data_IF_364642389340
#
_entry.id   IF_364642389340
#
_cell.length_a   1.000
_cell.length_b   1.000
_cell.length_c   1.000
_cell.angle_alpha   90.00
_cell.angle_beta   90.00
_cell.angle_gamma   90.00
#
_symmetry.space_group_name_H-M   'P 1'
#
loop_
_entity.id
_entity.type
_entity.pdbx_description
1 polymer ?
#
# COMPACT_ATOMS: atom_id res chain seq x y z
N UNK A 1 -8.08 -44.29 -0.70
CA UNK A 1 -7.88 -45.11 0.89
C UNK A 1 -6.80 -44.44 1.49
N UNK A 2 -7.39 -43.89 2.45
CA UNK A 2 -5.92 -43.18 3.64
C UNK A 2 -6.96 -42.30 4.59
N UNK A 3 -7.44 -43.23 5.74
CA UNK A 3 -7.71 -42.80 6.54
C UNK A 3 -6.89 -42.69 7.96
N UNK A 4 -6.49 -41.05 7.99
CA UNK A 4 -5.32 -40.82 9.05
C UNK A 4 -5.93 -40.78 10.23
N UNK A 5 -5.15 -41.34 11.29
CA UNK A 5 -5.56 -42.02 12.79
C UNK A 5 -5.14 -40.81 13.54
N UNK A 6 -6.46 -39.85 14.19
CA UNK A 6 -6.50 -38.93 15.47
C UNK A 6 -6.20 -39.79 16.25
N UNK A 7 -4.63 -39.39 17.12
CA UNK A 7 -3.91 -39.37 18.34
C UNK A 7 -4.42 -38.43 19.29
N UNK A 8 -4.90 -39.28 20.40
CA UNK A 8 -4.74 -38.70 22.12
C UNK A 8 -5.86 -37.65 22.63
N UNK A 9 -6.54 -38.70 23.28
CA UNK A 9 -6.80 -37.46 24.37
C UNK A 9 -8.32 -37.48 25.13
N UNK A 10 -9.40 -38.27 25.21
CA UNK A 10 -10.41 -38.13 26.00
C UNK A 10 -11.15 -39.15 26.41
N UNK A 11 -11.08 -39.93 27.20
CA UNK A 11 -11.61 -41.01 27.74
C UNK A 11 -13.07 -40.87 27.87
N UNK A 12 -13.66 -41.37 26.76
CA UNK A 12 -15.23 -41.69 26.24
C UNK A 12 -15.57 -42.55 27.20
N UNK A 13 -16.51 -42.71 28.31
CA UNK A 13 -17.33 -43.51 28.93
C UNK A 13 -17.77 -44.40 28.39
N UNK A 14 -17.89 -45.90 29.20
CA UNK A 14 -18.17 -46.69 28.17
C UNK A 14 -19.86 -46.22 27.74
N UNK A 15 -20.06 -46.78 26.98
CA UNK A 15 -21.71 -46.88 27.13
C UNK A 15 -22.61 -48.25 27.14
N UNK A 16 -23.29 -48.22 28.52
CA UNK A 16 -23.68 -48.98 28.33
C UNK A 16 -24.53 -49.62 27.85
N UNK A 17 -24.77 -50.53 26.78
CA UNK A 17 -25.59 -51.26 25.23
C UNK A 17 -26.71 -51.41 26.19
N UNK A 18 -27.72 -51.25 26.67
CA UNK A 18 -28.97 -51.44 27.22
C UNK A 18 -29.71 -52.58 25.91
N UNK A 19 -29.68 -53.87 25.86
CA UNK A 19 -30.36 -54.40 24.67
C UNK A 19 -31.83 -53.92 24.80
N UNK A 20 -32.21 -53.48 23.59
CA UNK A 20 -33.60 -52.82 23.40
C UNK A 20 -34.32 -54.20 23.41
N UNK A 21 -35.27 -54.30 23.78
CA UNK A 21 -36.05 -55.52 23.67
C UNK A 21 -36.74 -55.71 22.45
N UNK A 22 -36.64 -56.87 22.02
CA UNK A 22 -36.49 -57.15 20.36
C UNK A 22 -37.99 -57.45 20.71
N UNK A 23 -38.48 -55.77 19.89
CA UNK A 23 -40.04 -55.79 18.87
C UNK A 23 -39.96 -56.25 17.86
N UNK A 24 -40.32 -57.50 17.58
CA UNK A 24 -40.28 -58.22 16.61
C UNK A 24 -41.07 -60.04 16.75
N UNK A 25 -42.56 -60.19 16.53
CA UNK A 25 -43.57 -60.12 16.70
C UNK A 25 -44.53 -60.52 17.21
N UNK A 26 -45.77 -60.35 18.27
CA UNK A 26 -46.63 -60.84 18.60
C UNK A 26 -47.46 -60.97 17.50
N UNK A 27 -47.75 -61.94 16.99
CA UNK A 27 -49.36 -62.38 15.94
C UNK A 27 -50.54 -61.60 16.72
N UNK A 28 -51.11 -60.43 16.58
CA UNK A 28 -52.36 -60.28 16.97
C UNK A 28 -53.08 -61.44 16.86
N UNK A 29 -53.00 -62.18 17.34
CA UNK A 29 -54.02 -63.03 18.22
C UNK A 29 -55.01 -62.15 18.85
N UNK A 30 -55.96 -61.83 18.51
CA UNK A 30 -57.37 -61.15 18.93
C UNK A 30 -57.52 -62.77 19.42
N UNK A 31 -57.70 -63.10 20.53
CA UNK A 31 -58.35 -64.42 21.42
C UNK A 31 -59.53 -63.63 21.78
N UNK A 32 -60.68 -64.08 20.82
CA UNK A 32 -62.09 -63.56 21.70
C UNK A 32 -62.13 -64.71 22.95
N UNK A 33 -61.85 -64.15 24.01
CA UNK A 33 -62.12 -64.70 25.07
C UNK A 33 -63.53 -64.91 24.73
N UNK A 34 -64.46 -65.48 24.49
CA UNK A 34 -65.82 -65.76 24.91
C UNK A 34 -65.89 -65.78 26.58
N UNK A 35 -66.30 -64.42 26.27
CA UNK A 35 -66.69 -64.53 28.40
C UNK A 35 -68.00 -65.79 28.29
N UNK A 36 -67.90 -66.45 28.80
CA UNK A 36 -69.28 -67.69 29.46
C UNK A 36 -69.91 -66.57 30.09
N UNK A 37 -71.46 -67.43 30.87
CA UNK A 37 -72.13 -66.26 31.30
C UNK A 37 -71.79 -65.80 32.64
N UNK A 38 -71.51 -64.77 32.67
CA UNK A 38 -70.69 -64.20 34.12
C UNK A 38 -71.46 -64.61 35.27
N UNK A 39 -71.09 -64.95 36.24
CA UNK A 39 -71.44 -65.52 37.86
C UNK A 39 -71.63 -64.79 38.28
N UNK A 40 -72.74 -63.34 38.07
CA UNK A 40 -73.21 -62.55 38.84
C UNK A 40 -72.91 -62.62 40.20
N UNK A 41 -72.80 -63.73 41.17
CA UNK A 41 -72.91 -63.65 42.56
C UNK A 41 -70.96 -63.95 43.17
N UNK A 42 -70.17 -63.62 41.77
CA UNK A 42 -68.88 -63.46 42.36
C UNK A 42 -68.71 -61.75 41.89
N UNK A 43 -68.94 -60.82 41.64
CA UNK A 43 -68.92 -59.48 40.89
C UNK A 43 -68.75 -58.62 42.76
N UNK A 44 -67.45 -58.24 42.64
CA UNK A 44 -67.45 -57.25 43.44
C UNK A 44 -67.87 -55.57 43.10
N UNK A 45 -69.08 -55.07 42.95
CA UNK A 45 -69.25 -53.85 42.55
C UNK A 45 -68.57 -52.83 42.94
N UNK A 46 -67.69 -52.46 42.71
CA UNK A 46 -67.01 -50.86 42.98
C UNK A 46 -67.78 -49.84 43.09
N UNK A 47 -67.99 -48.98 44.31
CA UNK A 47 -68.54 -47.45 44.10
C UNK A 47 -67.56 -46.86 43.20
N UNK A 48 -68.10 -45.27 42.78
CA UNK A 48 -67.55 -44.81 41.87
C UNK A 48 -66.20 -43.90 42.54
N UNK A 49 -66.52 -43.90 43.72
CA UNK A 49 -65.49 -43.26 44.89
C UNK A 49 -64.51 -44.33 44.95
N UNK A 50 -64.23 -45.76 44.88
CA UNK A 50 -63.56 -46.56 45.01
C UNK A 50 -62.99 -46.51 44.01
N UNK A 51 -63.53 -46.79 42.72
CA UNK A 51 -62.43 -46.57 41.87
C UNK A 51 -61.89 -45.60 41.24
N UNK A 52 -62.00 -44.40 41.60
CA UNK A 52 -61.31 -43.07 41.79
C UNK A 52 -60.33 -43.09 42.24
N UNK A 53 -60.36 -43.66 43.31
CA UNK A 53 -59.47 -44.19 44.97
C UNK A 53 -58.40 -45.14 43.83
N UNK A 54 -58.52 -46.35 43.34
CA UNK A 54 -57.59 -47.01 42.65
C UNK A 54 -57.17 -46.47 41.55
N UNK A 55 -57.94 -45.87 40.74
CA UNK A 55 -57.04 -44.94 39.74
C UNK A 55 -55.87 -44.19 40.20
N UNK A 56 -56.68 -43.23 40.94
CA UNK A 56 -55.88 -41.90 41.56
C UNK A 56 -54.50 -42.39 42.21
N UNK A 57 -54.22 -43.69 42.89
CA UNK A 57 -53.50 -44.47 42.96
C UNK A 57 -52.35 -45.22 42.19
N UNK A 58 -52.97 -45.68 41.24
CA UNK A 58 -52.55 -46.29 40.05
C UNK A 58 -51.75 -45.20 39.24
N UNK A 59 -52.67 -43.79 39.04
CA UNK A 59 -51.85 -43.22 38.27
C UNK A 59 -51.17 -42.02 38.46
N UNK A 60 -50.96 -42.54 40.28
CA UNK A 60 -50.00 -41.55 41.27
C UNK A 60 -48.79 -41.23 40.96
N UNK A 61 -48.35 -42.23 40.33
CA UNK A 61 -46.68 -42.37 39.64
C UNK A 61 -46.48 -41.96 38.21
N UNK A 62 -47.46 -41.71 37.78
CA UNK A 62 -47.94 -41.13 36.25
C UNK A 62 -47.98 -39.89 36.06
N UNK A 63 -48.85 -39.04 36.78
CA UNK A 63 -49.32 -38.01 37.08
C UNK A 63 -47.85 -36.99 37.87
N UNK A 64 -46.98 -37.85 39.02
CA UNK A 64 -45.91 -37.07 39.82
C UNK A 64 -44.91 -37.28 38.30
N UNK A 65 -44.47 -38.08 37.36
CA UNK A 65 -44.04 -38.31 36.23
C UNK A 65 -44.49 -36.73 35.67
N UNK A 66 -45.49 -36.70 34.78
CA UNK A 66 -45.72 -35.63 34.47
C UNK A 66 -45.66 -34.59 34.51
N UNK A 67 -45.72 -33.94 36.01
CA UNK A 67 -45.47 -32.78 36.44
C UNK A 67 -44.01 -32.61 36.66
N UNK A 68 -43.49 -33.13 37.01
CA UNK A 68 -41.62 -33.37 37.10
C UNK A 68 -41.15 -33.10 35.45
N UNK A 69 -41.81 -33.92 34.58
CA UNK A 69 -41.43 -33.22 33.06
C UNK A 69 -42.21 -32.37 32.72
N UNK A 70 -43.44 -31.71 33.04
CA UNK A 70 -43.57 -30.32 32.74
C UNK A 70 -42.65 -28.99 34.05
N UNK A 71 -42.82 -29.38 34.86
CA UNK A 71 -41.37 -28.56 35.36
C UNK A 71 -40.06 -27.89 34.95
N UNK A 72 -39.50 -29.20 34.48
CA UNK A 72 -38.64 -29.71 33.05
C UNK A 72 -38.60 -28.97 32.56
N UNK A 73 -39.65 -29.22 31.38
CA UNK A 73 -40.01 -28.38 30.06
C UNK A 73 -39.80 -26.66 30.64
N UNK A 74 -40.15 -26.29 31.68
CA UNK A 74 -40.99 -25.28 31.89
C UNK A 74 -39.03 -24.43 32.30
N UNK A 75 -38.16 -25.73 32.77
CA UNK A 75 -37.07 -24.58 33.23
C UNK A 75 -36.53 -24.76 31.68
N UNK A 76 -36.03 -25.86 31.21
CA UNK A 76 -35.73 -25.57 30.28
C UNK A 76 -35.97 -24.46 29.03
N UNK A 77 -37.22 -23.68 28.80
CA UNK A 77 -37.66 -22.79 28.22
C UNK A 77 -37.45 -21.80 28.64
N UNK A 78 -37.59 -21.09 29.95
CA UNK A 78 -36.72 -20.39 30.56
C UNK A 78 -35.43 -20.36 30.67
N UNK A 79 -34.44 -21.32 30.84
CA UNK A 79 -33.17 -21.17 30.45
C UNK A 79 -32.83 -20.91 29.07
N UNK A 80 -33.67 -21.06 27.83
CA UNK A 80 -33.54 -20.51 26.55
C UNK A 80 -33.76 -19.05 26.18
N UNK A 81 -34.67 -18.77 26.76
CA UNK A 81 -35.46 -17.38 26.79
C UNK A 81 -33.66 -17.42 27.00
N UNK A 82 -33.65 -17.00 28.54
CA UNK A 82 -32.11 -16.72 29.28
C UNK A 82 -31.28 -16.34 27.86
N UNK A 83 -30.91 -17.47 27.50
CA UNK A 83 -29.71 -17.97 26.38
C UNK A 83 -30.06 -16.76 24.95
N UNK A 84 -31.28 -16.78 24.90
CA UNK A 84 -31.03 -15.88 23.58
C UNK A 84 -31.06 -14.20 24.29
N UNK A 85 -31.44 -13.60 25.22
CA UNK A 85 -31.05 -12.44 25.64
C UNK A 85 -29.46 -12.42 26.17
N UNK A 86 -28.90 -13.17 26.43
CA UNK A 86 -27.51 -13.08 26.58
C UNK A 86 -26.73 -13.11 25.34
N UNK A 87 -27.10 -13.39 23.96
CA UNK A 87 -26.45 -13.66 23.13
C UNK A 87 -26.03 -12.61 22.55
N UNK A 88 -26.95 -11.31 22.66
CA UNK A 88 -26.66 -9.97 21.80
C UNK A 88 -25.97 -8.98 23.10
N UNK A 89 -25.51 -10.10 24.02
CA UNK A 89 -25.09 -8.98 25.12
C UNK A 89 -23.23 -8.69 24.54
N UNK A 90 -22.63 -7.93 24.32
CA UNK A 90 -21.67 -7.19 23.67
C UNK A 90 -20.86 -7.50 25.14
N UNK A 91 -20.98 -7.08 26.35
CA UNK A 91 -19.77 -7.30 27.71
C UNK A 91 -19.62 -8.28 27.86
N UNK A 92 -20.27 -9.85 27.27
CA UNK A 92 -20.04 -11.00 27.82
C UNK A 92 -18.37 -11.97 27.39
N UNK A 93 -17.82 -11.77 28.00
CA UNK A 93 -16.28 -12.87 27.86
C UNK A 93 -16.35 -13.10 26.00
N UNK A 94 -17.67 -13.91 25.57
CA UNK A 94 -17.81 -14.72 24.59
C UNK A 94 -17.91 -14.05 23.51
N UNK A 95 -18.72 -12.46 23.44
CA UNK A 95 -18.82 -11.11 22.48
C UNK A 95 -17.84 -10.42 22.41
N UNK A 96 -16.95 -10.60 23.80
CA UNK A 96 -15.79 -9.03 23.62
C UNK A 96 -14.81 -10.40 22.87
N UNK A 97 -14.49 -11.87 23.11
CA UNK A 97 -14.06 -12.36 21.94
C UNK A 97 -14.09 -12.56 20.80
N UNK A 98 -15.58 -12.52 20.13
CA UNK A 98 -16.38 -12.76 19.25
C UNK A 98 -15.45 -11.07 18.17
N UNK A 99 -15.71 -9.61 19.01
CA UNK A 99 -15.32 -8.37 18.48
C UNK A 99 -13.83 -8.73 18.59
N UNK A 100 -13.06 -8.76 19.62
CA UNK A 100 -11.58 -8.66 19.30
C UNK A 100 -10.79 -9.50 18.07
N UNK A 101 -11.93 -10.95 17.77
CA UNK A 101 -11.50 -11.55 16.46
C UNK A 101 -11.68 -11.44 15.15
N UNK A 102 -13.07 -10.00 14.99
CA UNK A 102 -13.65 -9.56 14.01
C UNK A 102 -12.77 -8.00 14.04
N UNK A 103 -11.76 -7.57 15.19
CA UNK A 103 -11.31 -6.64 14.77
C UNK A 103 -9.98 -6.72 14.42
N UNK A 104 -9.69 -7.99 14.51
CA UNK A 104 -7.98 -8.25 14.16
C UNK A 104 -8.33 -8.55 12.76
N UNK A 105 -9.34 -9.85 12.44
CA UNK A 105 -9.62 -9.80 10.69
C UNK A 105 -9.76 -8.43 9.81
N UNK A 106 -10.50 -7.71 10.43
CA UNK A 106 -10.66 -6.59 9.43
C UNK A 106 -9.33 -5.78 9.46
N UNK A 107 -8.07 -5.46 10.70
CA UNK A 107 -6.68 -5.03 10.23
C UNK A 107 -5.54 -5.87 9.60
N UNK A 108 -6.53 -7.22 9.55
CA UNK A 108 -5.60 -8.22 8.88
C UNK A 108 -5.96 -7.99 7.22
N UNK A 109 -7.49 -7.81 7.12
CA UNK A 109 -7.81 -7.27 5.87
C UNK A 109 -7.27 -5.96 4.82
N UNK A 110 -7.28 -5.18 5.76
CA UNK A 110 -6.60 -3.72 5.65
C UNK A 110 -5.13 -3.83 5.31
N UNK A 111 -4.23 -4.67 6.33
CA UNK A 111 -3.07 -4.77 5.76
C UNK A 111 -2.77 -5.21 4.74
N UNK A 112 -3.71 -6.52 4.13
CA UNK A 112 -3.68 -6.99 2.94
C UNK A 112 -3.82 -6.46 1.65
N UNK A 113 -5.12 -5.37 1.73
CA UNK A 113 -5.32 -4.46 1.28
C UNK A 113 -4.29 -3.21 0.45
N UNK A 114 -3.25 -2.99 1.80
CA UNK A 114 -2.27 -2.08 1.44
C UNK A 114 -1.42 -2.78 0.49
N UNK A 115 -0.72 -4.02 1.29
CA UNK A 115 0.27 -4.51 0.17
C UNK A 115 -0.19 -4.65 -1.07
N UNK A 116 -1.29 -5.13 -1.89
CA UNK A 116 -1.83 -5.26 -3.01
C UNK A 116 -1.94 -4.34 -3.42
N UNK A 117 -1.96 -2.62 -3.18
CA UNK A 117 -1.87 -1.69 -3.62
C UNK A 117 -0.10 -1.34 -3.81
N UNK A 118 1.00 -1.44 -3.04
CA UNK A 118 2.03 -1.44 -3.21
C UNK A 118 2.36 -2.35 -3.96
N UNK A 119 2.11 -3.69 -4.18
CA UNK A 119 2.56 -4.24 -5.49
C UNK A 119 1.65 -4.17 -6.82
N UNK A 120 0.36 -3.25 -7.25
CA UNK A 120 -0.04 -2.66 -8.07
C UNK A 120 1.07 -1.33 -8.33
N UNK A 121 1.69 -0.64 -7.54
CA UNK A 121 2.31 0.28 -7.70
C UNK A 121 3.93 0.24 -8.11
N UNK A 122 4.75 -0.55 -7.22
CA UNK A 122 5.52 -0.79 -7.85
C UNK A 122 5.61 -1.82 -8.90
N UNK A 123 4.38 -2.58 -9.08
CA UNK A 123 4.55 -3.24 -10.59
C UNK A 123 4.27 -2.11 -11.92
N UNK A 124 3.70 -0.99 -11.94
CA UNK A 124 3.47 0.04 -12.93
C UNK A 124 4.65 0.46 -12.78
N UNK A 125 5.35 1.35 -11.79
CA UNK A 125 6.78 1.55 -11.74
C UNK A 125 7.79 0.49 -12.54
N UNK A 126 7.89 -0.45 -12.37
CA UNK A 126 8.63 -1.91 -13.20
C UNK A 126 8.31 -1.56 -14.71
N UNK A 127 7.23 -1.61 -15.00
CA UNK A 127 6.61 -1.72 -16.21
C UNK A 127 7.08 -0.17 -16.48
N UNK A 128 6.68 0.59 -16.49
CA UNK A 128 7.21 2.08 -16.92
C UNK A 128 8.71 2.12 -16.99
N UNK A 129 9.66 1.84 -16.14
CA UNK A 129 11.76 1.65 -15.78
C UNK A 129 11.45 0.77 -16.82
N UNK A 130 11.39 -0.60 -17.22
CA UNK A 130 11.27 -1.30 -18.36
C UNK A 130 10.55 -0.54 -19.91
N UNK A 131 9.65 -0.28 -20.16
CA UNK A 131 9.09 0.76 -21.28
C UNK A 131 10.36 1.87 -21.16
N UNK A 132 10.72 2.89 -20.61
CA UNK A 132 11.24 4.05 -20.49
C UNK A 132 13.07 2.94 -21.01
N UNK A 133 13.70 1.85 -20.31
CA UNK A 133 14.78 1.67 -21.49
C UNK A 133 14.73 1.64 -22.44
N UNK A 134 13.23 0.40 -22.81
CA UNK A 134 12.93 -0.10 -24.65
C UNK A 134 13.31 1.16 -25.42
N UNK A 135 12.31 2.57 -24.66
CA UNK A 135 12.32 3.50 -25.22
C UNK A 135 13.70 4.16 -25.90
N UNK A 136 14.27 4.28 -24.55
CA UNK A 136 15.70 4.45 -24.64
C UNK A 136 16.87 3.68 -25.94
N UNK A 137 16.54 2.14 -26.24
CA UNK A 137 17.25 1.21 -26.61
C UNK A 137 17.27 1.59 -28.14
N UNK A 138 15.38 1.66 -28.40
CA UNK A 138 14.90 2.35 -29.88
C UNK A 138 15.65 3.77 -29.99
N UNK A 139 15.34 4.38 -29.63
CA UNK A 139 15.72 6.10 -29.85
C UNK A 139 17.73 5.74 -30.32
N UNK A 140 18.54 4.94 -29.26
CA UNK A 140 20.05 4.97 -29.82
C UNK A 140 20.06 4.09 -31.16
N UNK A 141 18.97 2.47 -31.27
CA UNK A 141 19.30 1.91 -32.53
C UNK A 141 18.74 2.38 -33.80
N UNK A 142 17.95 3.83 -33.45
CA UNK A 142 17.49 4.56 -34.66
C UNK A 142 18.86 5.39 -35.21
N UNK A 143 19.58 5.83 -33.95
CA UNK A 143 20.27 7.07 -34.18
C UNK A 143 21.29 6.04 -35.01
N UNK A 144 21.75 4.92 -34.89
CA UNK A 144 22.73 4.12 -35.38
C UNK A 144 22.64 3.44 -37.05
N UNK A 145 21.30 3.88 -37.07
CA UNK A 145 21.28 3.66 -38.65
C UNK A 145 21.94 4.50 -39.87
N UNK A 146 22.60 3.92 -40.33
CA UNK A 146 23.65 4.82 -41.46
C UNK A 146 22.69 6.49 -42.09
N UNK A 147 21.70 5.83 -42.65
CA UNK A 147 20.59 7.61 -43.34
C UNK A 147 20.70 8.46 -41.93
N UNK A 148 20.35 7.96 -40.66
CA UNK A 148 20.43 9.12 -39.46
C UNK A 148 21.61 9.74 -39.40
N UNK A 149 22.77 8.40 -39.66
CA UNK A 149 23.89 9.28 -39.17
C UNK A 149 24.53 10.34 -40.04
N UNK A 150 24.32 9.94 -41.26
CA UNK A 150 24.47 10.88 -42.31
C UNK A 150 23.66 11.82 -42.37
N UNK A 151 22.51 11.98 -41.92
CA UNK A 151 21.72 13.50 -41.66
C UNK A 151 22.17 13.78 -40.25
N UNK A 152 22.85 13.35 -39.48
CA UNK A 152 23.09 13.87 -38.20
C UNK A 152 24.35 14.64 -38.55
N UNK A 153 25.40 14.31 -39.50
CA UNK A 153 26.64 14.64 -40.30
C UNK A 153 26.59 15.87 -40.59
N UNK A 154 25.41 15.56 -41.48
CA UNK A 154 24.99 16.84 -42.64
C UNK A 154 24.52 18.13 -41.41
N UNK A 155 23.57 17.87 -40.52
CA UNK A 155 23.24 18.73 -39.89
C UNK A 155 24.68 19.24 -38.96
N UNK A 156 25.30 18.83 -38.39
CA UNK A 156 26.59 19.58 -37.70
C UNK A 156 27.49 20.07 -38.57
N UNK A 157 27.86 19.87 -40.20
CA UNK A 157 28.15 20.49 -41.10
C UNK A 157 27.40 21.99 -41.22
N UNK A 158 26.16 21.98 -41.53
CA UNK A 158 25.25 23.24 -41.33
C UNK A 158 25.70 24.03 -40.22
N UNK A 159 26.25 24.12 -38.98
CA UNK A 159 26.04 24.74 -37.89
C UNK A 159 27.69 24.87 -37.80
N UNK A 160 28.23 23.93 -38.18
CA UNK A 160 29.95 24.63 -38.90
C UNK A 160 30.33 25.52 -39.67
N UNK A 161 29.43 25.94 -40.48
CA UNK A 161 29.22 26.61 -41.59
C UNK A 161 28.65 27.54 -41.13
N UNK A 162 27.60 28.23 -40.40
CA UNK A 162 27.32 29.11 -39.50
C UNK A 162 28.06 30.10 -38.45
N UNK A 163 28.59 28.72 -37.93
CA UNK A 163 29.87 29.33 -37.14
C UNK A 163 30.70 29.94 -37.83
N UNK A 164 31.94 29.73 -38.95
CA UNK A 164 32.79 29.65 -39.63
C UNK A 164 31.94 31.17 -40.37
N UNK A 165 30.94 31.71 -40.62
CA UNK A 165 30.36 32.99 -41.39
C UNK A 165 30.49 33.73 -40.18
N UNK A 166 29.93 33.27 -38.92
CA UNK A 166 30.04 34.50 -37.86
C UNK A 166 31.20 34.80 -37.20
N UNK A 167 32.39 34.08 -37.51
CA UNK A 167 33.72 34.38 -36.87
C UNK A 167 34.26 35.10 -38.54
N UNK A 168 34.24 34.78 -39.66
CA UNK A 168 34.71 35.46 -40.49
C UNK A 168 34.13 36.84 -40.45
N UNK A 169 32.52 36.92 -40.09
CA UNK A 169 32.33 38.48 -39.50
C UNK A 169 32.81 39.18 -38.29
N UNK A 170 33.07 38.74 -37.28
CA UNK A 170 33.93 38.96 -36.15
C UNK A 170 35.51 39.53 -36.67
N UNK A 171 35.96 38.81 -37.22
CA UNK A 171 37.29 38.84 -37.76
C UNK A 171 37.97 40.09 -38.75
N UNK A 172 36.70 40.36 -39.61
CA UNK A 172 35.98 41.58 -40.24
C UNK A 172 35.98 42.79 -39.32
N UNK A 173 35.24 42.74 -38.66
CA UNK A 173 34.77 43.99 -37.57
C UNK A 173 35.76 44.07 -36.66
N UNK A 174 36.31 43.42 -36.08
CA UNK A 174 38.24 43.41 -35.05
C UNK A 174 38.98 43.81 -35.90
N UNK A 175 38.68 43.65 -37.79
CA UNK A 175 40.44 44.48 -38.37
C UNK A 175 39.61 45.95 -38.99
N UNK A 176 38.42 46.11 -38.68
CA UNK A 176 38.07 47.60 -39.06
C UNK A 176 38.09 48.47 -37.81
N UNK A 177 37.84 47.61 -36.56
CA UNK A 177 38.56 48.39 -35.35
C UNK A 177 39.75 48.44 -35.36
N UNK A 178 40.29 47.32 -35.77
CA UNK A 178 42.14 47.44 -35.27
C UNK A 178 42.97 48.92 -36.44
N UNK A 179 41.87 48.26 -37.35
CA UNK A 179 42.26 49.47 -38.61
C UNK A 179 42.32 51.13 -38.40
N UNK A 180 43.30 51.46 -37.87
CA UNK A 180 43.28 53.16 -37.55
C UNK A 180 44.10 53.17 -36.42
N UNK A 181 44.42 52.26 -35.73
CA UNK A 181 45.41 52.52 -33.93
C UNK A 181 46.53 52.13 -34.07
N UNK A 182 47.31 51.71 -35.23
CA UNK A 182 48.80 52.12 -35.97
C UNK A 182 49.13 53.48 -36.21
N UNK A 183 47.95 53.85 -37.17
CA UNK A 183 48.39 55.24 -37.16
C UNK A 183 48.30 56.42 -36.69
N UNK A 184 46.83 56.02 -35.90
CA UNK A 184 46.96 57.02 -34.56
C UNK A 184 47.91 57.00 -33.43
N UNK A 185 48.47 56.14 -33.09
CA UNK A 185 49.53 55.62 -32.56
C UNK A 185 51.12 56.23 -33.09
N UNK A 186 51.26 56.01 -34.30
CA UNK A 186 52.01 56.54 -35.30
C UNK A 186 52.09 58.34 -34.86
N UNK A 187 50.61 58.54 -35.18
CA UNK A 187 50.75 60.16 -35.26
C UNK A 187 51.12 61.03 -33.55
N UNK A 188 50.60 59.80 -32.89
CA UNK A 188 50.87 60.03 -31.53
C UNK A 188 52.31 60.80 -30.70
N UNK A 189 53.05 59.51 -31.48
CA UNK A 189 54.56 59.43 -31.05
C UNK A 189 55.42 60.85 -32.07
N UNK A 190 55.31 60.77 -33.48
CA UNK A 190 55.36 61.76 -34.38
C UNK A 190 55.38 63.76 -33.31
N UNK A 191 54.08 63.61 -32.69
CA UNK A 191 53.66 64.94 -31.90
C UNK A 191 54.70 64.98 -30.70
N UNK A 192 54.72 63.74 -29.64
CA UNK A 192 55.75 63.59 -28.69
C UNK A 192 57.38 63.82 -29.25
N UNK A 193 57.66 63.34 -30.34
CA UNK A 193 59.07 63.73 -30.71
C UNK A 193 59.24 65.01 -30.93
N UNK A 194 58.36 65.67 -31.90
CA UNK A 194 58.23 67.30 -32.06
C UNK A 194 57.99 67.85 -30.96
N UNK A 195 57.59 67.67 -29.66
CA UNK A 195 57.06 68.43 -28.30
C UNK A 195 58.43 67.97 -28.19
N UNK A 196 59.45 67.22 -28.03
CA UNK A 196 60.86 66.89 -27.41
C UNK A 196 61.49 68.01 -27.62
N UNK A 197 61.67 67.62 -28.96
CA UNK A 197 63.19 68.82 -30.15
C UNK A 197 62.22 70.39 -29.48
N UNK A 198 61.44 71.14 -29.30
CA UNK A 198 60.88 72.05 -29.07
C UNK A 198 61.62 72.56 -27.51
N UNK A 199 61.34 71.30 -26.91
CA UNK A 199 61.49 71.74 -25.53
C UNK A 199 62.98 71.78 -25.40
N UNK A 200 64.01 71.00 -25.75
CA UNK A 200 65.04 70.66 -25.95
C UNK A 200 65.94 72.01 -26.67
N UNK A 201 65.13 72.70 -27.66
CA UNK A 201 65.58 73.77 -28.37
C UNK A 201 65.56 75.13 -27.20
N UNK A 202 64.46 74.82 -26.57
CA UNK A 202 63.65 75.67 -25.10
C UNK A 202 64.74 75.91 -24.28
N UNK A 203 65.41 74.86 -23.50
CA UNK A 203 66.16 74.37 -22.93
C UNK A 203 67.84 75.17 -23.19
N UNK A 204 68.16 74.60 -24.41
CA UNK A 204 69.32 74.84 -25.16
C UNK A 204 69.67 76.90 -25.39
N UNK A 205 68.15 77.29 -25.70
CA UNK A 205 68.37 78.52 -25.75
C UNK A 205 68.52 79.44 -24.49
N UNK A 206 67.56 78.97 -23.06
CA UNK A 206 67.95 79.79 -21.32
C UNK A 206 68.95 79.00 -20.93
N UNK A 207 69.75 78.23 -21.37
CA UNK A 207 71.12 77.97 -21.65
C UNK A 207 72.11 78.46 -22.14
N UNK A 208 72.19 79.22 -23.36
CA UNK A 208 72.37 80.20 -23.92
C UNK A 208 72.57 81.23 -23.55
N UNK A 209 71.45 82.04 -22.96
CA UNK A 209 71.48 82.98 -22.05
C UNK A 209 71.65 83.15 -20.93
N UNK A 210 71.59 82.38 -20.53
CA UNK A 210 72.21 82.36 -19.20
C UNK A 210 73.45 82.44 -18.65
N UNK A 211 74.29 81.54 -19.78
CA UNK A 211 75.48 81.89 -20.12
C UNK A 211 76.18 83.08 -20.48
N UNK A 212 75.47 84.05 -21.59
CA UNK A 212 75.50 85.31 -21.32
C UNK A 212 75.59 86.15 -20.62
N UNK A 213 74.53 85.95 -19.84
CA UNK A 213 73.97 86.84 -18.31
C UNK A 213 75.42 86.63 -17.75
N UNK A 214 75.65 85.26 -17.08
CA UNK A 214 76.90 85.24 -16.52
C UNK A 214 78.41 85.52 -17.24
N UNK A 215 78.72 85.79 -18.71
CA UNK A 215 79.69 86.51 -19.02
C UNK A 215 79.75 87.63 -19.47
N UNK A 216 78.03 88.33 -19.21
CA UNK A 216 78.12 89.75 -19.06
C UNK A 216 78.32 90.26 -17.78
N UNK A 217 78.09 89.70 -16.63
CA UNK A 217 78.35 89.44 -14.87
C UNK A 217 79.45 90.01 -14.99
N UNK A 218 80.05 89.05 -15.82
CA UNK A 218 81.87 88.50 -15.28
C UNK A 218 82.41 89.60 -15.58
N UNK A 219 82.15 90.55 -16.75
CA UNK A 219 82.89 91.70 -17.59
C UNK A 219 82.36 92.63 -16.63
N UNK A 220 81.80 92.90 -16.00
CA UNK A 220 81.46 93.96 -15.03
C UNK A 220 81.99 94.28 -13.93
N UNK A 221 82.59 93.00 -13.58
CA UNK A 221 83.53 93.00 -12.19
C UNK A 221 85.05 93.73 -12.61
#
# INVERSE_FOLDING_TARGET
MEISKVKYGRRSGQTRHTPSPNQQGFANTFQEDSHGPVDLKQVTVLSQADWDRIHGHLTRNAREKEMIAAKRAEKLALHERSKDMVKNWSNTIAGQRQKKLEARKLKEEQEEKEKVQIDIEEAKFQAQKRKEAIEKAKTLQYYQTDRVKGFHGALLLTEVLKERELQIELKKQRKAAGGGKDKDLLLKHQKDLELGILEDHRKAMEALKNRKEVAEFQKKQ
#
